data_IF_424317145270
#
_entry.id   IF_424317145270
#
_cell.length_a   1.000
_cell.length_b   1.000
_cell.length_c   1.000
_cell.angle_alpha   90.00
_cell.angle_beta   90.00
_cell.angle_gamma   90.00
#
_symmetry.space_group_name_H-M   'P 1'
#
loop_
_entity.id
_entity.type
_entity.pdbx_description
1 polymer ?
#
# COMPACT_ATOMS: atom_id res chain seq x y z
N UNK A 1 8.09 -20.61 11.25
CA UNK A 1 8.03 -19.31 11.07
C UNK A 1 6.81 -18.90 10.88
N UNK A 2 5.69 -17.94 11.26
CA UNK A 2 4.46 -17.78 10.87
C UNK A 2 4.35 -16.86 9.62
N UNK A 3 4.06 -17.69 8.82
CA UNK A 3 3.43 -17.89 7.32
C UNK A 3 2.76 -16.09 7.06
N UNK A 4 2.21 -15.71 8.06
CA UNK A 4 1.53 -14.36 7.39
C UNK A 4 2.53 -13.06 7.94
N UNK A 5 3.27 -13.36 9.00
CA UNK A 5 3.70 -12.30 9.13
C UNK A 5 5.28 -12.40 8.45
N UNK A 6 5.76 -13.08 7.40
CA UNK A 6 6.50 -13.63 6.68
C UNK A 6 5.95 -12.63 5.10
N UNK A 7 4.52 -12.82 5.04
CA UNK A 7 4.14 -12.14 3.93
C UNK A 7 4.12 -11.20 3.96
N UNK A 8 3.69 -10.10 5.31
CA UNK A 8 3.83 -9.46 5.51
C UNK A 8 4.77 -7.82 5.73
N UNK A 9 6.04 -8.71 6.05
CA UNK A 9 7.20 -8.32 5.98
C UNK A 9 7.71 -7.99 4.54
N UNK A 10 7.64 -9.23 4.04
CA UNK A 10 8.05 -9.26 2.44
C UNK A 10 7.11 -8.55 1.42
N UNK A 11 5.71 -8.51 1.10
CA UNK A 11 5.22 -8.14 0.50
C UNK A 11 4.72 -6.33 0.96
N UNK A 12 4.76 -6.48 2.16
CA UNK A 12 4.80 -4.72 2.76
C UNK A 12 6.09 -4.07 2.57
N UNK A 13 7.41 -4.43 2.40
CA UNK A 13 8.35 -3.89 1.89
C UNK A 13 8.11 -3.54 0.22
N UNK A 14 7.86 -4.59 -0.66
CA UNK A 14 7.56 -4.58 -1.87
C UNK A 14 6.68 -3.38 -2.53
N UNK A 15 5.50 -3.59 -2.27
CA UNK A 15 4.38 -2.88 -2.19
C UNK A 15 4.87 -1.13 -1.83
N UNK A 16 5.23 -0.93 -0.66
CA UNK A 16 5.68 0.33 -0.30
C UNK A 16 6.55 0.83 -0.78
N UNK A 17 7.68 0.49 -1.16
CA UNK A 17 8.28 0.78 -1.78
C UNK A 17 7.79 1.45 -3.32
N UNK A 18 6.85 0.69 -3.96
CA UNK A 18 6.37 0.89 -5.17
C UNK A 18 5.02 2.35 -4.98
N UNK A 19 4.69 1.99 -3.86
CA UNK A 19 3.52 3.34 -4.08
C UNK A 19 4.42 4.35 -3.51
N UNK A 20 5.73 4.69 -2.62
CA UNK A 20 6.41 6.05 -1.98
C UNK A 20 7.66 6.23 -3.03
N UNK A 21 8.22 5.76 -3.59
CA UNK A 21 9.50 5.60 -4.33
C UNK A 21 8.64 5.88 -6.02
N UNK A 22 9.35 6.52 -7.11
CA UNK A 22 9.38 6.58 -8.02
C UNK A 22 9.69 5.46 -8.63
N UNK A 23 9.23 5.00 -9.88
CA UNK A 23 9.84 3.79 -10.47
C UNK A 23 10.81 3.74 -10.94
N UNK A 24 11.47 5.14 -11.56
CA UNK A 24 13.05 4.91 -11.81
C UNK A 24 14.29 4.66 -10.84
N UNK A 25 13.73 4.98 -9.50
CA UNK A 25 14.71 4.61 -8.33
C UNK A 25 15.29 3.59 -8.48
N UNK A 26 16.21 2.84 -8.42
CA UNK A 26 17.07 1.60 -8.44
C UNK A 26 16.82 0.74 -7.14
N UNK A 27 15.94 0.88 -6.75
CA UNK A 27 15.61 0.05 -5.61
C UNK A 27 14.10 -0.85 -6.05
N UNK A 28 13.58 0.20 -7.03
CA UNK A 28 12.10 -0.03 -7.88
C UNK A 28 12.31 -0.72 -8.69
N UNK A 29 13.59 -0.21 -9.66
CA UNK A 29 13.89 -1.10 -10.65
C UNK A 29 14.05 -2.88 -10.94
N UNK A 30 14.60 -3.17 -9.81
CA UNK A 30 14.46 -4.60 -9.47
C UNK A 30 13.69 -5.17 -8.54
N UNK A 31 12.23 -4.49 -8.29
CA UNK A 31 11.23 -4.86 -8.01
C UNK A 31 10.60 -4.80 -8.91
N UNK A 32 10.24 -3.86 -9.85
CA UNK A 32 9.47 -4.18 -11.11
C UNK A 32 10.07 -5.16 -12.56
N UNK A 33 11.44 -5.61 -12.52
CA UNK A 33 11.65 -6.76 -12.40
C UNK A 33 11.11 -8.22 -12.14
N UNK A 34 11.10 -7.96 -10.63
CA UNK A 34 10.15 -9.18 -10.27
C UNK A 34 8.79 -9.39 -10.64
N UNK A 35 8.45 -8.58 -10.80
CA UNK A 35 6.46 -8.38 -11.31
C UNK A 35 6.56 -8.82 -12.91
N UNK A 36 7.61 -8.30 -13.90
CA UNK A 36 7.43 -8.75 -14.74
C UNK A 36 7.92 -10.09 -15.20
N UNK A 37 9.18 -10.51 -13.99
CA UNK A 37 8.99 -12.53 -14.16
C UNK A 37 7.56 -12.94 -13.78
N UNK A 38 6.92 -12.26 -13.07
CA UNK A 38 6.01 -13.07 -12.16
C UNK A 38 6.56 -14.02 -10.66
N UNK A 39 7.28 -13.66 -9.78
CA UNK A 39 8.12 -14.39 -9.30
C UNK A 39 7.15 -14.43 -7.25
N UNK A 40 6.60 -13.62 -7.59
CA UNK A 40 5.51 -13.10 -6.82
C UNK A 40 4.26 -14.01 -6.55
N UNK A 41 3.91 -14.49 -7.64
CA UNK A 41 2.75 -15.93 -7.40
C UNK A 41 2.72 -16.39 -6.71
N UNK A 42 4.01 -17.40 -6.49
CA UNK A 42 4.39 -18.24 -5.78
C UNK A 42 3.79 -17.90 -4.31
N UNK A 43 4.28 -16.92 -3.40
CA UNK A 43 3.65 -16.50 -2.37
C UNK A 43 2.63 -15.84 -2.24
N UNK A 44 1.67 -16.06 -3.38
CA UNK A 44 0.37 -15.86 -3.33
C UNK A 44 -0.70 -16.84 -3.56
N UNK A 45 -0.52 -17.94 -3.34
CA UNK A 45 -0.89 -19.40 -3.79
C UNK A 45 -2.61 -19.73 -3.45
N UNK A 46 -2.68 -18.67 -1.72
CA UNK A 46 -4.33 -18.50 -1.61
C UNK A 46 -5.30 -17.48 -2.73
N UNK A 47 -4.37 -17.21 -4.12
CA UNK A 47 -4.95 -16.17 -5.01
C UNK A 47 -5.86 -17.53 -5.62
N UNK A 48 -6.88 -17.64 -6.63
CA UNK A 48 -7.24 -18.11 -7.79
C UNK A 48 -6.20 -18.07 -8.87
N UNK A 49 -5.61 -19.12 -9.72
CA UNK A 49 -4.76 -18.99 -10.71
C UNK A 49 -5.48 -17.56 -11.98
N UNK A 50 -6.92 -17.94 -12.24
CA UNK A 50 -7.26 -16.39 -13.04
C UNK A 50 -7.35 -15.14 -12.38
N UNK A 51 -7.16 -14.82 -11.06
CA UNK A 51 -6.88 -13.52 -10.53
C UNK A 51 -5.38 -13.27 -10.25
N UNK A 52 -4.44 -14.28 -10.11
CA UNK A 52 -3.41 -14.41 -10.69
C UNK A 52 -2.67 -13.74 -12.11
N UNK A 53 -3.52 -14.65 -13.20
CA UNK A 53 -3.01 -14.38 -14.46
C UNK A 53 -3.29 -12.69 -14.56
N UNK A 54 -5.20 -12.07 -14.23
CA UNK A 54 -5.83 -11.03 -14.38
C UNK A 54 -4.36 -9.48 -13.61
N UNK A 55 -3.79 -10.54 -12.36
CA UNK A 55 -3.02 -8.85 -11.58
C UNK A 55 -1.54 -9.10 -12.56
N UNK A 56 -0.93 -10.47 -13.18
CA UNK A 56 0.02 -10.46 -14.05
C UNK A 56 0.39 -9.95 -15.15
N UNK A 57 -1.09 -10.05 -15.60
CA UNK A 57 -1.25 -9.11 -17.07
C UNK A 57 -1.23 -7.47 -16.91
N UNK A 58 -1.77 -7.38 -15.59
CA UNK A 58 -2.14 -5.50 -15.88
C UNK A 58 -0.76 -5.21 -15.25
N UNK A 59 0.19 -6.05 -14.29
CA UNK A 59 1.29 -5.62 -14.62
C UNK A 59 2.58 -5.61 -15.55
N UNK A 60 2.27 -6.69 -16.21
CA UNK A 60 3.58 -6.90 -17.47
C UNK A 60 3.39 -6.20 -18.27
N UNK A 61 1.99 -5.38 -18.33
CA UNK A 61 1.52 -4.79 -19.59
C UNK A 61 2.06 -3.28 -19.24
N UNK A 62 1.35 -2.57 -17.80
CA UNK A 62 2.36 -1.60 -17.86
C UNK A 62 3.97 -1.73 -17.45
N UNK A 63 4.46 -2.66 -17.21
CA UNK A 63 5.86 -2.51 -17.82
C UNK A 63 6.50 -1.92 -18.59
N UNK A 64 5.72 -2.92 -19.93
CA UNK A 64 6.27 -2.79 -21.42
C UNK A 64 5.27 -1.42 -21.96
N UNK A 65 4.83 -0.98 -21.14
CA UNK A 65 4.44 0.50 -21.92
C UNK A 65 5.90 1.64 -21.74
N UNK A 66 6.60 0.97 -20.57
CA UNK A 66 8.20 1.70 -20.75
C UNK A 66 8.34 2.11 -19.77
N UNK A 67 9.80 3.02 -19.16
CA UNK A 67 9.71 3.79 -17.81
C UNK A 67 9.00 4.82 -17.88
N UNK A 68 9.13 5.80 -19.20
CA UNK A 68 8.62 7.12 -19.19
C UNK A 68 6.87 7.07 -19.18
N UNK A 69 6.52 6.04 -19.32
CA UNK A 69 4.93 6.00 -18.95
C UNK A 69 4.75 5.73 -17.16
N UNK A 70 5.62 4.70 -16.66
CA UNK A 70 5.55 4.35 -15.63
C UNK A 70 5.87 5.91 -14.57
N UNK A 71 6.44 6.64 -14.54
CA UNK A 71 7.05 7.67 -13.82
C UNK A 71 5.93 8.80 -14.51
N UNK A 72 5.49 9.19 -15.42
CA UNK A 72 3.80 9.84 -15.86
C UNK A 72 3.06 9.46 -14.91
N UNK A 73 2.75 7.98 -14.92
CA UNK A 73 1.57 7.40 -14.06
C UNK A 73 1.83 8.01 -12.52
N UNK A 74 2.97 7.61 -11.99
CA UNK A 74 3.38 7.96 -10.74
C UNK A 74 3.41 9.16 -10.63
N UNK A 75 3.63 10.54 -11.08
CA UNK A 75 3.75 11.85 -11.24
C UNK A 75 2.07 11.89 -11.05
N UNK A 76 0.96 11.77 -11.91
CA UNK A 76 0.00 11.76 -11.88
C UNK A 76 -1.10 11.28 -10.65
N UNK A 77 -0.80 10.14 -10.31
CA UNK A 77 -1.28 9.50 -9.27
C UNK A 77 -0.96 9.80 -8.07
N UNK A 78 0.51 10.10 -7.74
CA UNK A 78 0.99 10.02 -6.13
C UNK A 78 1.68 11.96 -5.92
N UNK A 79 1.90 12.51 -7.07
CA UNK A 79 2.60 13.23 -6.58
C UNK A 79 2.12 15.05 -6.97
N UNK A 80 1.20 15.25 -8.34
CA UNK A 80 0.20 15.93 -9.13
C UNK A 80 0.98 16.92 -10.77
N UNK A 81 0.82 18.08 -10.98
CA UNK A 81 0.33 19.02 -9.81
C UNK A 81 -0.90 19.10 -9.50
N UNK A 82 -1.82 18.39 -10.73
CA UNK A 82 -3.40 17.99 -10.05
C UNK A 82 -3.76 17.53 -9.49
N UNK A 83 -5.22 17.75 -8.85
CA UNK A 83 -5.70 16.71 -7.42
C UNK A 83 -5.59 15.54 -8.23
N UNK A 84 -5.43 14.71 -7.10
CA UNK A 84 -4.96 13.42 -7.10
C UNK A 84 -5.93 12.65 -7.10
N UNK A 85 -6.31 11.53 -8.11
CA UNK A 85 -7.87 10.98 -8.25
C UNK A 85 -7.93 10.07 -7.03
N UNK A 86 -6.74 9.38 -6.37
CA UNK A 86 -6.73 8.57 -5.29
C UNK A 86 -5.60 8.99 -3.83
N UNK A 87 -5.71 10.00 -3.59
CA UNK A 87 -4.75 10.83 -2.51
C UNK A 87 -4.26 9.45 -1.84
N UNK A 88 -2.69 9.05 -1.93
CA UNK A 88 -2.45 7.85 -0.77
C UNK A 88 -2.40 8.56 0.70
N UNK A 89 -3.11 9.47 1.14
CA UNK A 89 -2.94 9.98 2.42
C UNK A 89 -4.32 8.83 3.51
N UNK A 90 -3.99 8.84 4.57
CA UNK A 90 -5.40 8.08 5.47
C UNK A 90 -6.45 8.83 5.83
N UNK A 91 -5.85 9.92 6.21
CA UNK A 91 -6.74 11.17 6.73
C UNK A 91 -7.57 12.14 5.30
N UNK A 92 -7.07 12.10 4.11
CA UNK A 92 -8.13 12.41 3.20
C UNK A 92 -9.28 11.87 3.56
N UNK A 93 -9.61 10.85 3.84
CA UNK A 93 -10.72 9.41 3.76
C UNK A 93 -11.47 9.10 5.02
N UNK A 94 -10.61 9.79 6.47
CA UNK A 94 -11.12 9.52 7.55
C UNK A 94 -11.30 10.95 8.16
N UNK A 95 -11.10 12.00 7.90
CA UNK A 95 -11.21 13.35 8.14
C UNK A 95 -13.09 13.73 7.29
N UNK A 96 -13.46 14.89 7.86
CA UNK A 96 -14.48 15.51 6.94
C UNK A 96 -14.31 16.23 6.30
N UNK A 97 -12.58 17.20 6.53
CA UNK A 97 -12.35 18.00 5.75
C UNK A 97 -11.56 17.55 4.25
N UNK A 98 -11.01 16.38 4.45
CA UNK A 98 -10.58 15.56 3.58
C UNK A 98 -9.30 16.32 3.57
N UNK A 99 -8.65 16.33 4.32
CA UNK A 99 -7.26 17.23 4.52
C UNK A 99 -5.74 15.90 5.12
N UNK A 100 -5.21 16.58 4.70
CA UNK A 100 -3.20 15.56 4.80
C UNK A 100 -3.25 15.29 6.16
N UNK A 101 -3.47 16.31 7.02
CA UNK A 101 -2.99 16.71 8.67
C UNK A 101 -4.43 16.50 9.45
N UNK A 102 -5.13 15.45 8.93
CA UNK A 102 -6.44 14.84 9.72
C UNK A 102 -6.50 14.20 10.81
N UNK A 103 -7.38 14.39 11.94
CA UNK A 103 -7.20 13.79 13.27
C UNK A 103 -6.55 12.34 13.77
N UNK A 104 -7.01 11.45 12.26
CA UNK A 104 -6.26 9.96 12.21
C UNK A 104 -4.86 9.85 11.78
N UNK A 105 -4.39 10.76 11.06
CA UNK A 105 -2.48 11.15 11.64
C UNK A 105 -2.23 11.56 13.17
N UNK A 106 -3.23 12.64 13.68
CA UNK A 106 -2.53 12.48 15.02
C UNK A 106 -2.48 10.75 15.67
N UNK A 107 -3.47 10.44 15.68
CA UNK A 107 -4.09 8.74 16.87
C UNK A 107 -2.84 7.74 15.75
N UNK A 108 -2.10 7.85 14.55
CA UNK A 108 -1.30 7.25 14.31
C UNK A 108 0.26 8.06 15.03
N UNK A 109 -0.04 8.96 15.01
CA UNK A 109 1.35 9.52 15.87
C UNK A 109 1.43 9.19 17.00
N UNK A 110 0.09 9.30 17.96
CA UNK A 110 0.03 8.44 19.05
C UNK A 110 0.54 7.08 19.19
N UNK A 111 0.11 6.37 18.68
CA UNK A 111 0.44 4.73 18.28
C UNK A 111 2.11 5.14 18.29
N UNK A 112 2.34 5.51 17.32
CA UNK A 112 4.35 5.52 17.12
C UNK A 112 4.66 5.84 18.38
N UNK A 113 4.13 6.92 18.50
CA UNK A 113 4.80 7.60 20.22
C UNK A 113 4.99 6.38 21.44
N UNK A 114 3.72 5.80 21.81
CA UNK A 114 3.16 4.93 22.86
C UNK A 114 4.21 3.68 22.14
N UNK A 115 4.18 3.06 20.84
CA UNK A 115 5.62 2.09 20.83
C UNK A 115 6.72 2.80 20.51
N UNK A 116 6.96 3.92 20.51
CA UNK A 116 8.43 4.24 20.26
C UNK A 116 8.92 3.75 18.78
N UNK A 117 8.18 3.88 18.00
CA UNK A 117 8.29 3.58 16.47
C UNK A 117 9.08 5.16 15.80
N UNK A 118 9.71 4.78 15.32
CA UNK A 118 10.19 6.71 14.40
C UNK A 118 10.35 5.86 12.53
N UNK A 119 10.00 6.86 12.07
CA UNK A 119 10.21 7.00 10.90
C UNK A 119 11.35 7.76 10.26
N UNK A 120 12.03 7.72 10.36
CA UNK A 120 13.30 8.22 9.50
C UNK A 120 13.46 8.70 7.70
N UNK A 121 12.22 9.89 8.00
CA UNK A 121 11.91 10.21 6.46
C UNK A 121 12.72 11.72 5.99
N UNK A 122 13.65 11.63 5.19
CA UNK A 122 14.03 12.41 4.15
C UNK A 122 13.43 13.62 4.19
N UNK A 123 12.15 13.85 3.84
CA UNK A 123 11.09 15.14 4.05
C UNK A 123 10.29 14.51 4.89
N UNK A 124 9.55 16.31 4.85
CA UNK A 124 8.43 15.99 6.17
C UNK A 124 7.00 15.38 5.68
N UNK A 125 6.72 14.05 5.19
CA UNK A 125 5.88 13.58 4.78
C UNK A 125 4.75 13.01 5.20
N UNK A 126 3.35 13.08 5.51
CA UNK A 126 2.49 12.20 6.55
C UNK A 126 3.24 10.92 6.85
N UNK A 127 3.20 10.85 7.91
CA UNK A 127 2.94 8.78 8.37
C UNK A 127 2.26 8.03 7.85
N UNK A 128 0.62 8.74 7.75
CA UNK A 128 0.21 8.12 7.21
C UNK A 128 -0.44 8.11 5.23
N UNK A 129 0.86 8.12 4.99
CA UNK A 129 0.93 7.80 3.45
C UNK A 129 1.02 6.30 3.24
N UNK A 130 0.42 5.71 2.69
CA UNK A 130 -0.12 4.53 1.80
C UNK A 130 1.00 3.80 1.92
N UNK A 131 2.20 3.98 1.18
CA UNK A 131 3.27 3.52 0.61
C UNK A 131 4.32 2.96 2.14
N UNK A 132 4.27 4.37 2.87
CA UNK A 132 4.96 4.12 4.10
C UNK A 132 3.80 3.21 5.38
N UNK A 133 2.38 3.43 5.88
CA UNK A 133 2.13 2.52 6.45
C UNK A 133 2.46 1.17 6.21
N UNK A 134 2.11 0.74 4.72
CA UNK A 134 2.89 -1.02 4.67
C UNK A 134 4.28 -1.42 4.60
N UNK A 135 5.36 -0.31 4.65
CA UNK A 135 6.12 -0.10 5.24
C UNK A 135 6.41 -0.57 6.75
N UNK A 136 5.68 0.38 7.06
CA UNK A 136 5.61 0.08 8.91
C UNK A 136 4.98 -0.94 9.08
N UNK A 137 4.09 -1.68 8.81
CA UNK A 137 3.91 -3.06 8.56
C UNK A 137 4.46 -4.17 8.67
N UNK A 138 5.66 -3.89 7.57
CA UNK A 138 6.47 -4.84 7.64
C UNK A 138 7.34 -5.00 8.54
N UNK A 139 7.79 -3.56 8.87
CA UNK A 139 8.60 -3.62 10.38
C UNK A 139 8.12 -3.77 11.34
N UNK A 140 6.93 -3.37 11.53
CA UNK A 140 6.15 -4.62 12.67
C UNK A 140 6.33 -6.00 12.59
N UNK A 141 5.74 -6.63 11.69
CA UNK A 141 6.01 -8.06 11.56
C UNK A 141 7.09 -8.77 12.20
N UNK A 142 8.46 -7.95 11.36
CA UNK A 142 9.69 -8.37 12.31
C UNK A 142 10.28 -8.41 13.62
N UNK A 143 9.91 -6.74 13.89
CA UNK A 143 10.77 -6.16 15.40
C UNK A 143 9.34 -6.21 16.52
N UNK A 144 7.97 -6.10 15.86
CA UNK A 144 7.06 -5.57 17.11
C UNK A 144 5.58 -6.19 16.75
N UNK A 145 5.76 -7.17 16.70
CA UNK A 145 4.75 -8.36 15.26
C UNK A 145 3.53 -8.13 16.73
N UNK A 146 3.56 -8.06 18.00
CA UNK A 146 2.58 -7.70 19.34
C UNK A 146 1.48 -6.66 18.90
N UNK A 147 2.11 -5.03 18.21
CA UNK A 147 1.65 -4.23 17.85
C UNK A 147 0.75 -4.12 16.41
N UNK A 148 1.00 -5.13 15.47
CA UNK A 148 1.09 -5.13 14.53
C UNK A 148 -0.71 -5.32 14.31
N UNK A 149 -1.38 -6.20 14.75
CA UNK A 149 -2.86 -6.15 14.86
C UNK A 149 -3.59 -4.84 15.37
N UNK A 150 -3.15 -4.26 16.09
CA UNK A 150 -3.89 -2.83 16.44
C UNK A 150 -3.08 -2.10 15.15
N UNK A 151 -2.07 -2.03 15.13
CA UNK A 151 -1.46 -1.08 13.76
C UNK A 151 -2.80 -1.09 11.79
N UNK A 152 -3.06 -2.60 11.72
CA UNK A 152 -3.72 -3.04 10.70
C UNK A 152 -4.85 -2.45 10.94
N UNK A 153 -5.73 -2.99 11.89
CA UNK A 153 -7.16 -2.73 12.08
C UNK A 153 -7.12 -1.15 12.27
N UNK A 154 -6.48 -0.46 13.29
CA UNK A 154 -6.98 0.73 13.84
C UNK A 154 -6.52 1.88 12.25
N UNK A 155 -5.45 1.87 12.10
CA UNK A 155 -4.77 2.76 11.19
C UNK A 155 -4.83 2.34 9.75
N UNK A 156 -4.45 1.19 9.03
CA UNK A 156 -4.37 0.59 7.64
C UNK A 156 -5.63 0.60 7.60
N UNK A 157 -6.05 -0.84 8.06
CA UNK A 157 -7.65 -1.03 7.34
C UNK A 157 -8.90 -0.05 7.44
N UNK A 158 -8.67 0.31 8.35
CA UNK A 158 -9.83 1.46 8.41
C UNK A 158 -10.18 2.81 6.93
N UNK A 159 -8.90 2.80 5.99
CA UNK A 159 -9.17 3.71 5.17
C UNK A 159 -8.81 2.68 3.66
N UNK A 160 -7.61 1.83 3.77
CA UNK A 160 -7.14 1.26 2.82
C UNK A 160 -7.64 1.01 1.72
N UNK A 161 -9.01 0.11 2.32
CA UNK A 161 -10.14 -0.18 0.59
C UNK A 161 -10.64 0.47 0.31
N UNK A 162 -10.73 1.71 0.88
CA UNK A 162 -11.86 3.09 -0.53
C UNK A 162 -10.38 3.78 -1.39
N UNK A 163 -9.01 3.88 -1.25
CA UNK A 163 -8.21 4.19 -1.11
C UNK A 163 -7.86 3.36 -2.79
N UNK A 164 -7.61 2.06 -2.55
CA UNK A 164 -7.15 0.87 -3.25
C UNK A 164 -8.47 0.93 -4.48
N UNK A 165 -10.47 0.93 -3.78
CA UNK A 165 -11.37 0.94 -4.83
C UNK A 165 -11.17 2.32 -5.57
N UNK A 166 -10.62 3.07 -5.81
CA UNK A 166 -10.22 4.28 -6.15
C UNK A 166 -9.20 4.37 -7.46
N UNK A 167 -7.94 3.69 -6.88
CA UNK A 167 -7.08 3.43 -7.38
C UNK A 167 -7.26 2.56 -8.54
N UNK A 168 -7.85 1.48 -8.31
CA UNK A 168 -8.08 0.52 -9.15
C UNK A 168 -9.19 0.66 -10.03
N UNK A 169 -9.86 1.71 -9.82
CA UNK A 169 -11.35 2.09 -10.88
C UNK A 169 -9.95 3.43 -12.37
N UNK A 170 -8.65 3.77 -11.78
CA UNK A 170 -8.01 4.18 -12.59
C UNK A 170 -8.02 3.31 -13.51
N UNK A 171 -8.30 3.28 -15.33
CA UNK A 171 -8.05 2.31 -16.27
C UNK A 171 -6.87 2.78 -17.03
N UNK A 172 -6.51 4.14 -16.81
CA UNK A 172 -5.44 4.28 -17.75
C UNK A 172 -4.09 4.22 -17.13
N UNK A 173 -3.83 3.80 -15.36
CA UNK A 173 -2.65 4.28 -15.11
C UNK A 173 -2.29 2.15 -15.08
N UNK A 174 -2.03 1.25 -16.14
CA UNK A 174 -2.31 -0.40 -15.89
C UNK A 174 -1.36 -1.04 -15.10
N UNK A 175 -0.16 -0.50 -14.58
CA UNK A 175 0.87 -0.76 -14.12
C UNK A 175 -0.06 -0.75 -12.31
N UNK A 176 -0.04 0.06 -11.96
CA UNK A 176 -0.50 0.69 -10.87
C UNK A 176 -1.97 -0.12 -10.57
N UNK A 177 -3.11 0.36 -11.41
CA UNK A 177 -4.54 -1.01 -11.48
C UNK A 177 -3.99 -2.32 -10.84
N UNK A 178 -2.92 -3.07 -11.67
CA UNK A 178 -2.27 -4.32 -10.56
C UNK A 178 -1.68 -4.18 -9.55
N UNK A 179 -1.12 -3.24 -9.07
CA UNK A 179 -0.19 -3.46 -7.94
C UNK A 179 -1.11 -3.01 -7.27
N UNK A 180 -2.63 -2.25 -7.00
CA UNK A 180 -3.92 -2.01 -6.40
C UNK A 180 -4.64 -3.11 -6.41
N UNK A 181 -4.86 -4.22 -7.38
CA UNK A 181 -5.63 -5.07 -7.04
C UNK A 181 -4.66 -6.58 -6.42
N UNK A 182 -3.25 -6.45 -6.49
CA UNK A 182 -2.50 -7.48 -5.36
C UNK A 182 -2.61 -7.00 -4.21
N UNK A 183 -2.53 -5.35 -4.09
CA UNK A 183 -2.42 -4.95 -2.27
C UNK A 183 -3.50 -5.27 -1.72
N UNK A 184 -4.86 -4.81 -2.95
CA UNK A 184 -6.24 -5.56 -1.95
C UNK A 184 -6.42 -7.18 -1.35
N UNK A 185 -6.12 -7.70 -2.82
CA UNK A 185 -5.72 -9.60 -1.90
C UNK A 185 -5.08 -9.52 -1.13
N UNK A 186 -3.67 -9.17 -0.89
CA UNK A 186 -2.89 -9.51 0.14
C UNK A 186 -3.65 -8.36 1.88
N UNK A 187 -3.98 -7.32 1.08
CA UNK A 187 -4.44 -6.88 2.93
C UNK A 187 -5.64 -7.66 3.27
N UNK A 188 -6.96 -8.34 2.21
CA UNK A 188 -7.96 -9.25 2.58
C UNK A 188 -7.79 -10.15 3.25
N UNK A 189 -6.54 -10.88 2.72
CA UNK A 189 -6.05 -12.48 3.30
C UNK A 189 -5.20 -12.41 4.45
N UNK A 190 -4.63 -10.82 4.70
CA UNK A 190 -3.60 -10.56 5.69
C UNK A 190 -4.78 -10.66 7.19
N UNK A 191 -6.20 -10.03 7.00
CA UNK A 191 -6.85 -9.27 7.64
C UNK A 191 -7.82 -10.39 8.42
N UNK A 192 -8.08 -11.71 7.29
CA UNK A 192 -8.88 -12.71 6.90
C UNK A 192 -7.57 -13.70 8.33
N UNK A 193 -6.43 -14.07 8.12
CA UNK A 193 -5.69 -14.73 8.58
C UNK A 193 -5.15 -14.13 10.24
N UNK A 194 -5.33 -12.90 10.42
CA UNK A 194 -5.18 -12.68 11.95
C UNK A 194 -6.45 -12.10 12.43
N UNK A 195 -7.37 -12.74 11.81
CA UNK A 195 -8.95 -12.56 12.26
C UNK A 195 -9.17 -11.65 13.11
N UNK A 196 -8.76 -10.10 12.04
CA UNK A 196 -9.03 -8.62 12.51
C UNK A 196 -10.64 -8.25 12.32
N UNK A 197 -11.07 -7.80 13.17
CA UNK A 197 -12.08 -6.75 13.37
C UNK A 197 -12.07 -5.52 13.47
N UNK A 198 -11.63 -4.95 11.88
CA UNK A 198 -11.99 -3.74 11.46
C UNK A 198 -12.97 -2.68 11.92
N UNK A 199 -12.57 -1.54 12.82
CA UNK A 199 -13.66 -0.54 13.25
C UNK A 199 -14.25 -0.31 11.92
N UNK A 200 -15.87 -0.31 12.23
CA UNK A 200 -16.84 0.61 11.11
C UNK A 200 -16.52 2.16 11.51
N UNK A 201 -15.74 2.19 10.13
CA UNK A 201 -15.48 4.23 10.38
C UNK A 201 -16.48 5.15 8.98
N UNK A 202 -16.55 6.35 9.25
CA UNK A 202 -17.24 7.22 8.31
C UNK A 202 -16.38 7.02 7.23
N UNK A 203 -16.43 7.24 5.97
CA UNK A 203 -15.26 7.84 4.81
C UNK A 203 -15.48 8.97 4.51
N UNK A 204 -15.24 10.03 3.88
CA UNK A 204 -15.58 11.14 3.59
C UNK A 204 -15.36 11.38 1.71
N UNK A 205 -14.80 10.18 1.42
CA UNK A 205 -13.92 10.26 0.24
C UNK A 205 -14.55 8.72 -0.37
#
# INVERSE_FOLDING_TARGET
MNTVLTSISQFGRILGSLFYHAPEQAQNQSLLALFQHGEWQVSCDFLSQAKREQIQHCLTQGIAQGQAQLNEDFQALFIGPNSLPAPPWGSVYLDKEAVIFGSSLLELRDFMQTYNIKLELAQNEPEDHFGLMLMMAAWLAENQPEQLNEFLQQHLLTWSGRFLELLIAEQHHTFYRGLGLLSQALLDNWQQQLQLEVPKVRLYR
#
